data_IF_698221596000
#
_entry.id   IF_698221596000
#
_cell.length_a   1.000
_cell.length_b   1.000
_cell.length_c   1.000
_cell.angle_alpha   90.00
_cell.angle_beta   90.00
_cell.angle_gamma   90.00
#
_symmetry.space_group_name_H-M   'P 1'
#
loop_
_entity.id
_entity.type
_entity.pdbx_description
1 polymer ?
#
# COMPACT_ATOMS: atom_id res chain seq x y z
N UNK A 1 -0.73 24.13 -72.80
CA UNK A 1 -0.68 23.82 -71.60
C UNK A 1 0.44 25.05 -70.96
N UNK A 2 0.21 26.09 -70.42
CA UNK A 2 0.89 27.33 -70.08
C UNK A 2 1.61 27.36 -68.84
N UNK A 3 3.09 27.74 -68.59
CA UNK A 3 3.82 27.57 -67.55
C UNK A 3 3.17 28.42 -66.41
N UNK A 4 2.24 28.94 -66.53
CA UNK A 4 1.60 30.11 -65.59
C UNK A 4 0.77 29.31 -64.71
N UNK A 5 0.25 28.17 -65.05
CA UNK A 5 0.05 27.06 -64.34
C UNK A 5 0.51 26.26 -63.53
N UNK A 6 1.75 25.93 -63.64
CA UNK A 6 2.30 24.80 -62.51
C UNK A 6 2.84 25.46 -61.46
N UNK A 7 2.99 27.08 -61.53
CA UNK A 7 3.36 27.94 -60.17
C UNK A 7 2.45 28.01 -59.08
N UNK A 8 1.39 28.13 -59.76
CA UNK A 8 -0.28 28.42 -58.71
C UNK A 8 -0.52 26.79 -57.80
N UNK A 9 -0.19 25.50 -58.45
CA UNK A 9 -0.10 24.67 -58.15
C UNK A 9 1.13 24.33 -56.98
N UNK A 10 2.10 24.90 -57.06
CA UNK A 10 3.39 24.50 -56.28
C UNK A 10 2.74 25.64 -55.04
N UNK A 11 2.49 27.12 -54.62
CA UNK A 11 2.17 27.84 -53.96
C UNK A 11 0.82 26.94 -53.18
N UNK A 12 -0.15 26.67 -53.43
CA UNK A 12 -0.89 26.17 -52.97
C UNK A 12 -0.90 24.73 -52.50
N UNK A 13 0.49 24.04 -52.53
CA UNK A 13 0.64 22.92 -51.70
C UNK A 13 1.36 23.62 -50.42
N UNK A 14 2.30 24.43 -50.93
CA UNK A 14 3.24 24.94 -49.27
C UNK A 14 2.48 25.58 -48.39
N UNK A 15 1.33 26.23 -48.86
CA UNK A 15 0.43 26.53 -47.71
C UNK A 15 -0.74 25.38 -47.32
N UNK A 16 -1.07 24.58 -47.63
CA UNK A 16 -1.24 23.00 -47.21
C UNK A 16 -0.42 22.56 -46.24
N UNK A 17 0.44 22.42 -46.42
CA UNK A 17 1.66 22.01 -45.83
C UNK A 17 2.07 22.59 -44.56
N UNK A 18 2.04 24.16 -44.49
CA UNK A 18 2.41 24.64 -43.30
C UNK A 18 1.13 25.45 -42.42
N UNK A 19 -0.41 24.48 -42.98
CA UNK A 19 -1.28 24.76 -41.82
C UNK A 19 -1.41 23.49 -41.55
N UNK A 20 -1.19 21.99 -41.91
CA UNK A 20 -1.22 21.10 -41.59
C UNK A 20 0.18 20.72 -40.45
N UNK A 21 1.09 21.26 -40.61
CA UNK A 21 2.13 21.52 -39.56
C UNK A 21 2.05 22.60 -38.37
N UNK A 22 1.09 23.61 -38.48
CA UNK A 22 0.48 24.34 -37.23
C UNK A 22 -0.41 23.69 -36.61
N UNK A 23 -1.21 22.63 -37.07
CA UNK A 23 -2.27 22.06 -36.40
C UNK A 23 -1.66 20.86 -35.75
N UNK A 24 -0.29 19.91 -36.19
CA UNK A 24 0.26 19.41 -35.20
C UNK A 24 0.63 19.61 -34.22
N UNK A 25 1.48 20.54 -34.53
CA UNK A 25 2.61 21.72 -33.69
C UNK A 25 2.05 21.98 -32.57
N UNK A 26 0.46 22.58 -32.63
CA UNK A 26 -0.08 23.16 -31.44
C UNK A 26 -0.93 22.88 -30.47
N UNK A 27 -1.38 20.95 -30.44
CA UNK A 27 -1.83 20.36 -29.49
C UNK A 27 -0.95 20.28 -27.90
N UNK A 28 0.37 20.27 -28.34
CA UNK A 28 0.95 19.85 -26.88
C UNK A 28 1.33 21.62 -26.50
N UNK A 29 0.94 22.75 -26.97
CA UNK A 29 1.03 23.77 -26.25
C UNK A 29 -0.25 23.80 -25.52
N UNK A 30 -0.68 23.64 -25.85
CA UNK A 30 -2.73 23.97 -25.68
C UNK A 30 -3.04 22.65 -23.68
N UNK A 31 -2.67 21.89 -24.04
CA UNK A 31 -2.34 20.89 -22.89
C UNK A 31 -1.59 21.93 -22.14
N UNK A 32 -0.02 22.19 -22.10
CA UNK A 32 0.46 22.92 -21.41
C UNK A 32 -0.01 24.10 -21.07
N UNK A 33 -1.13 24.89 -21.71
CA UNK A 33 -2.07 25.91 -21.33
C UNK A 33 -2.87 25.35 -20.27
N UNK A 34 -3.85 24.70 -20.27
CA UNK A 34 -4.58 23.93 -19.62
C UNK A 34 -4.06 23.73 -18.09
N UNK A 35 -2.52 22.69 -18.13
CA UNK A 35 -2.20 22.39 -17.00
C UNK A 35 -1.70 23.64 -16.44
N UNK A 36 -0.61 24.65 -16.86
CA UNK A 36 -0.52 25.83 -16.37
C UNK A 36 -1.55 26.60 -16.17
N UNK A 37 -2.89 26.71 -15.93
CA UNK A 37 -4.36 27.12 -15.46
C UNK A 37 -4.88 26.18 -14.65
N UNK A 38 -4.91 25.42 -14.51
CA UNK A 38 -4.94 24.67 -13.34
C UNK A 38 -4.42 24.83 -12.25
N UNK A 39 -2.36 24.73 -12.40
CA UNK A 39 -1.82 25.44 -11.61
C UNK A 39 -2.10 26.38 -10.98
N UNK A 40 -2.44 27.66 -11.79
CA UNK A 40 -2.77 28.76 -11.13
C UNK A 40 -4.10 28.79 -10.82
N UNK A 41 -4.91 27.96 -10.71
CA UNK A 41 -6.13 28.33 -10.20
C UNK A 41 -6.02 27.45 -8.72
N UNK A 42 -5.62 26.40 -8.65
CA UNK A 42 -5.33 25.13 -7.40
C UNK A 42 -4.38 26.32 -6.45
N UNK A 43 -3.26 27.05 -7.04
CA UNK A 43 -2.35 27.94 -6.28
C UNK A 43 -4.02 28.84 -5.25
N UNK A 44 -4.05 29.46 -6.10
CA UNK A 44 -4.94 30.68 -5.91
C UNK A 44 -5.79 30.58 -4.54
N UNK A 45 -6.54 29.12 -5.14
CA UNK A 45 -7.48 28.31 -3.70
C UNK A 45 -7.33 28.55 -2.68
N UNK A 46 -5.67 28.04 -2.64
CA UNK A 46 -4.73 27.65 -1.48
C UNK A 46 -4.27 28.36 -0.86
N UNK A 47 -3.60 29.46 -1.68
CA UNK A 47 -3.63 31.10 -0.67
C UNK A 47 -4.56 31.70 -0.32
N UNK A 48 -5.93 31.61 -0.76
CA UNK A 48 -6.82 32.37 -0.25
C UNK A 48 -7.61 31.78 0.86
N UNK A 49 -7.99 30.43 1.49
CA UNK A 49 -8.07 30.08 2.05
C UNK A 49 -7.88 30.17 3.18
N UNK A 50 -6.84 30.46 3.90
CA UNK A 50 -6.58 30.82 5.55
C UNK A 50 -6.72 32.05 5.66
N UNK A 51 -6.97 32.70 4.28
CA UNK A 51 -6.97 34.50 4.80
C UNK A 51 -9.11 34.57 4.64
N UNK A 52 -9.67 33.56 3.86
CA UNK A 52 -10.94 33.58 4.57
C UNK A 52 -11.33 33.12 5.74
N UNK A 53 -10.83 32.08 5.95
CA UNK A 53 -11.00 31.25 7.51
C UNK A 53 -10.72 32.31 8.79
N UNK A 54 -9.36 33.03 8.47
CA UNK A 54 -9.19 33.91 9.28
C UNK A 54 -10.18 35.10 9.84
N UNK A 55 -10.79 35.72 8.73
CA UNK A 55 -11.48 36.65 8.33
C UNK A 55 -13.55 36.44 8.92
N UNK A 56 -13.54 35.02 9.57
CA UNK A 56 -15.34 34.21 9.64
C UNK A 56 -15.13 34.25 10.83
N UNK A 57 -14.67 34.96 11.63
CA UNK A 57 -14.52 34.68 12.95
C UNK A 57 -15.15 36.16 13.80
N UNK A 58 -16.38 36.36 14.66
CA UNK A 58 -16.31 37.26 15.43
C UNK A 58 -15.98 37.67 17.09
N UNK A 59 -16.22 38.54 17.85
CA UNK A 59 -15.60 39.03 18.62
C UNK A 59 -13.63 39.10 18.53
N UNK A 60 -13.71 38.35 20.02
CA UNK A 60 -12.46 37.90 20.56
C UNK A 60 -11.62 36.65 20.05
N UNK A 61 -12.31 35.73 18.94
CA UNK A 61 -12.24 34.66 18.31
C UNK A 61 -11.07 35.70 17.04
N UNK A 62 -11.73 36.72 16.59
CA UNK A 62 -10.51 37.44 15.45
C UNK A 62 -9.37 37.63 16.11
N UNK A 63 -9.11 37.67 17.18
CA UNK A 63 -7.92 38.15 17.41
C UNK A 63 -7.10 36.88 17.64
N UNK A 64 -7.48 35.90 18.61
CA UNK A 64 -7.08 34.63 18.38
C UNK A 64 -6.36 34.08 16.81
N UNK A 65 -7.53 33.78 16.07
CA UNK A 65 -7.19 33.37 14.71
C UNK A 65 -6.30 34.39 14.13
N UNK A 66 -6.02 35.66 14.24
CA UNK A 66 -5.27 36.47 13.30
C UNK A 66 -3.60 36.61 14.46
N UNK A 67 -3.64 36.36 15.19
CA UNK A 67 -2.43 35.34 16.29
C UNK A 67 -1.87 34.31 15.48
N UNK A 68 -2.74 33.18 15.55
CA UNK A 68 -2.61 32.14 14.85
C UNK A 68 -2.21 31.66 13.15
N UNK A 69 -2.98 33.07 12.34
CA UNK A 69 -2.62 32.99 11.23
C UNK A 69 -1.02 33.91 10.96
N UNK A 70 -0.47 34.62 12.07
CA UNK A 70 0.53 35.01 11.84
C UNK A 70 1.72 34.62 12.68
N UNK A 71 1.53 33.48 13.23
CA UNK A 71 2.90 32.72 13.83
C UNK A 71 2.54 31.39 12.53
N UNK A 72 1.47 31.09 12.13
CA UNK A 72 1.62 30.07 10.86
C UNK A 72 2.52 30.94 9.39
N UNK A 73 2.46 32.13 9.47
CA UNK A 73 2.78 32.78 8.53
C UNK A 73 4.56 32.97 8.59
N UNK A 74 4.89 33.45 9.90
CA UNK A 74 6.12 33.30 10.65
C UNK A 74 7.15 32.17 10.53
N UNK A 75 6.39 30.85 11.24
CA UNK A 75 6.72 29.50 10.65
C UNK A 75 7.16 29.02 9.75
N UNK A 76 6.16 29.37 8.60
CA UNK A 76 6.41 28.98 7.11
C UNK A 76 7.15 30.15 7.04
N UNK A 77 7.68 31.00 6.33
CA UNK A 77 8.56 31.79 6.67
C UNK A 77 10.33 31.37 6.76
N UNK A 78 10.00 30.74 8.19
CA UNK A 78 11.39 30.67 9.10
C UNK A 78 11.67 28.61 8.13
N UNK A 79 10.44 28.10 7.94
CA UNK A 79 10.84 26.50 7.17
C UNK A 79 11.21 27.16 5.56
N UNK A 80 10.49 28.22 5.00
CA UNK A 80 11.53 28.27 3.85
C UNK A 80 12.77 28.76 3.50
N UNK A 81 13.11 29.50 4.54
CA UNK A 81 14.38 30.17 4.54
C UNK A 81 15.38 29.03 5.10
N UNK A 82 15.09 27.95 5.70
CA UNK A 82 15.85 27.15 6.28
C UNK A 82 15.86 25.78 4.90
N UNK A 83 14.30 25.58 4.33
CA UNK A 83 14.80 25.02 3.23
C UNK A 83 15.43 25.62 2.01
N UNK A 84 16.10 26.72 2.08
CA UNK A 84 17.11 27.39 1.30
C UNK A 84 18.02 26.50 1.19
N UNK A 85 18.46 26.50 2.56
CA UNK A 85 19.67 26.06 3.10
C UNK A 85 19.74 24.47 2.79
N UNK A 86 18.71 23.97 2.83
CA UNK A 86 18.79 22.70 2.30
C UNK A 86 18.97 22.05 1.12
N UNK A 87 18.11 23.21 0.08
CA UNK A 87 18.32 23.01 -1.26
C UNK A 87 19.72 22.77 -1.93
N UNK A 88 20.97 23.48 -1.93
CA UNK A 88 22.36 23.05 -1.90
C UNK A 88 22.40 21.50 -1.78
N UNK A 89 22.49 21.12 -0.48
CA UNK A 89 22.66 20.03 -0.17
C UNK A 89 21.41 18.56 -1.23
N UNK A 90 20.45 19.54 -0.97
CA UNK A 90 19.78 18.40 -2.13
C UNK A 90 19.81 18.25 -3.59
N UNK A 91 20.13 19.27 -3.90
CA UNK A 91 20.90 19.34 -5.39
C UNK A 91 22.32 18.58 -5.22
N UNK A 92 23.37 18.75 -4.23
CA UNK A 92 24.28 17.92 -4.29
C UNK A 92 24.11 16.57 -4.29
N UNK A 93 23.16 15.93 -3.64
CA UNK A 93 22.56 14.77 -2.86
C UNK A 93 22.26 13.99 -4.76
N UNK A 94 21.32 14.64 -5.20
CA UNK A 94 21.05 14.77 -6.23
C UNK A 94 21.93 14.29 -7.97
N UNK A 95 23.21 15.48 -7.14
CA UNK A 95 23.78 15.69 -9.17
C UNK A 95 24.89 13.95 -8.48
N UNK A 96 25.22 13.50 -7.20
CA UNK A 96 26.05 12.12 -6.84
C UNK A 96 25.30 11.35 -7.29
N UNK A 97 24.33 10.93 -6.72
CA UNK A 97 23.07 10.08 -7.49
C UNK A 97 23.22 10.10 -9.02
N UNK A 98 22.84 10.70 -9.68
CA UNK A 98 23.30 11.06 -11.52
C UNK A 98 24.38 10.90 -11.85
N UNK A 99 25.48 11.11 -11.23
CA UNK A 99 27.11 10.65 -11.68
C UNK A 99 27.02 9.47 -11.05
N UNK A 100 26.88 8.92 -10.12
CA UNK A 100 26.67 7.57 -9.92
C UNK A 100 26.05 6.63 -10.94
N UNK A 101 25.09 7.03 -11.21
CA UNK A 101 23.98 6.73 -12.53
C UNK A 101 24.64 6.43 -13.70
N UNK A 102 25.84 7.73 -13.71
CA UNK A 102 26.13 7.67 -15.87
C UNK A 102 27.67 6.82 -15.44
N UNK A 103 27.96 7.02 -14.20
CA UNK A 103 29.03 6.24 -14.24
C UNK A 103 28.90 4.45 -14.68
N UNK A 104 29.67 4.03 -16.48
CA UNK A 104 29.37 2.46 -16.38
C UNK A 104 29.66 1.47 -15.63
N UNK A 105 28.22 1.19 -14.78
CA UNK A 105 28.86 -0.10 -13.89
C UNK A 105 29.38 -0.97 -14.92
N UNK A 106 30.88 -0.88 -13.93
CA UNK A 106 31.79 -1.58 -14.57
C UNK A 106 31.36 -2.81 -14.17
N UNK A 107 30.85 -3.78 -15.61
CA UNK A 107 30.31 -5.15 -15.45
C UNK A 107 30.69 -6.08 -15.03
N UNK A 108 30.54 -6.39 -13.79
CA UNK A 108 31.38 -7.70 -12.77
C UNK A 108 31.34 -8.99 -14.20
N UNK A 109 32.44 -8.58 -14.86
CA UNK A 109 32.32 -9.93 -15.61
C UNK A 109 33.30 -10.74 -15.43
N UNK A 110 31.96 -11.08 -14.12
CA UNK A 110 31.23 -13.04 -13.81
C UNK A 110 31.86 -13.27 -15.24
N UNK A 111 33.06 -14.13 -15.83
CA UNK A 111 33.48 -14.28 -16.53
C UNK A 111 32.35 -16.22 -16.35
N UNK A 112 31.10 -16.03 -17.71
CA UNK A 112 30.42 -17.29 -17.45
C UNK A 112 31.69 -18.50 -18.53
N UNK A 113 31.92 -19.08 -17.61
CA UNK A 113 32.85 -19.90 -17.74
C UNK A 113 31.32 -20.96 -18.76
N UNK A 114 31.86 -21.33 -19.48
CA UNK A 114 30.21 -22.52 -20.21
C UNK A 114 30.85 -23.41 -19.11
N UNK A 115 29.76 -23.74 -18.47
CA UNK A 115 29.83 -25.21 -17.92
C UNK A 115 28.74 -25.87 -18.48
N UNK A 116 29.31 -26.42 -19.47
CA UNK A 116 29.10 -27.18 -20.49
C UNK A 116 28.91 -28.77 -19.62
N UNK A 117 27.85 -29.19 -19.27
CA UNK A 117 28.31 -31.06 -19.19
C UNK A 117 27.99 -31.20 -17.72
N UNK A 118 26.36 -31.75 -17.84
CA UNK A 118 26.28 -32.13 -16.38
C UNK A 118 25.02 -33.08 -16.81
N UNK A 119 24.31 -33.47 -17.79
CA UNK A 119 22.89 -34.19 -18.07
C UNK A 119 23.29 -35.25 -17.07
N UNK A 120 21.89 -35.78 -16.22
CA UNK A 120 21.55 -37.20 -15.75
C UNK A 120 22.54 -37.85 -14.82
N UNK A 121 22.37 -37.64 -13.57
CA UNK A 121 22.22 -38.59 -12.83
C UNK A 121 21.49 -38.22 -11.37
N UNK A 122 20.45 -39.20 -11.38
CA UNK A 122 19.47 -38.95 -10.09
C UNK A 122 19.58 -39.63 -9.02
N UNK A 123 19.88 -38.72 -7.72
CA UNK A 123 20.16 -39.25 -6.79
C UNK A 123 19.20 -39.62 -6.13
N UNK A 124 19.41 -41.18 -6.25
CA UNK A 124 18.06 -41.86 -5.56
C UNK A 124 18.69 -40.92 -3.73
N UNK A 125 17.49 -40.98 -3.57
CA UNK A 125 17.09 -41.80 -1.71
C UNK A 125 18.36 -41.92 -1.10
N UNK A 126 18.71 -40.70 -0.40
CA UNK A 126 19.07 -40.58 0.79
C UNK A 126 18.22 -40.13 2.00
N UNK A 127 17.56 -41.17 2.78
CA UNK A 127 16.66 -40.83 3.75
C UNK A 127 17.65 -40.44 4.66
N UNK A 128 17.30 -39.78 5.95
CA UNK A 128 17.67 -39.34 7.36
C UNK A 128 18.81 -38.10 7.05
N UNK A 129 18.45 -36.59 6.59
CA UNK A 129 19.30 -35.27 7.16
C UNK A 129 17.50 -35.27 8.51
N UNK A 130 17.49 -36.08 9.67
CA UNK A 130 16.59 -35.06 10.82
C UNK A 130 17.12 -34.37 10.74
N UNK A 131 16.80 -33.03 10.16
CA UNK A 131 17.02 -31.34 10.62
C UNK A 131 16.38 -31.31 11.92
N UNK A 132 16.94 -31.51 12.78
CA UNK A 132 17.01 -31.56 14.18
C UNK A 132 15.84 -29.98 14.43
N UNK A 133 14.68 -30.19 14.26
CA UNK A 133 14.13 -29.22 14.88
C UNK A 133 14.73 -28.44 15.90
N UNK A 134 14.99 -27.36 15.71
CA UNK A 134 15.75 -26.31 16.84
C UNK A 134 15.24 -26.35 18.11
N UNK A 135 15.51 -27.04 18.97
CA UNK A 135 14.80 -26.78 20.23
C UNK A 135 14.42 -25.57 20.53
N UNK A 136 13.14 -24.89 20.41
CA UNK A 136 13.06 -23.48 20.60
C UNK A 136 12.08 -22.79 19.49
N UNK A 137 11.60 -23.23 18.52
CA UNK A 137 10.71 -22.52 17.71
C UNK A 137 9.28 -22.70 18.28
N UNK A 138 8.49 -21.61 18.47
CA UNK A 138 7.27 -21.61 19.32
C UNK A 138 6.22 -21.97 18.19
N UNK A 139 5.30 -22.84 18.09
CA UNK A 139 4.63 -23.69 17.41
C UNK A 139 3.41 -22.35 16.89
N UNK A 140 2.86 -22.66 15.71
CA UNK A 140 2.01 -21.81 15.38
C UNK A 140 0.99 -21.06 15.98
N UNK A 141 0.54 -20.06 15.96
CA UNK A 141 -0.57 -19.39 16.97
C UNK A 141 -1.49 -19.68 16.70
N UNK A 142 -2.59 -20.12 17.38
CA UNK A 142 -4.20 -20.79 16.97
C UNK A 142 -4.96 -19.92 17.99
N UNK A 143 -6.31 -20.33 17.14
CA UNK A 143 -7.67 -19.70 18.03
C UNK A 143 -7.17 -17.84 18.83
N UNK A 144 -7.63 -17.57 19.18
CA UNK A 144 -7.45 -16.54 20.08
C UNK A 144 -6.22 -15.85 20.35
N UNK A 145 -5.11 -16.22 20.52
CA UNK A 145 -3.84 -15.80 20.29
C UNK A 145 -3.84 -15.08 19.05
N UNK A 146 -3.63 -15.96 18.16
CA UNK A 146 -4.03 -15.59 16.55
C UNK A 146 -5.02 -13.73 15.89
N UNK A 147 -6.12 -14.36 16.79
CA UNK A 147 -6.77 -13.00 17.15
C UNK A 147 -6.56 -12.05 17.48
N UNK A 148 -5.81 -12.23 18.58
CA UNK A 148 -5.34 -11.04 19.47
C UNK A 148 -4.54 -10.40 19.24
N UNK A 149 -3.15 -10.97 18.20
CA UNK A 149 -2.02 -10.25 17.96
C UNK A 149 -2.75 -9.72 16.34
N UNK A 150 -3.24 -10.41 15.45
CA UNK A 150 -4.17 -9.52 14.51
C UNK A 150 -4.82 -8.68 14.68
N UNK A 151 -5.49 -7.99 16.02
CA UNK A 151 -5.96 -6.93 16.76
C UNK A 151 -5.29 -5.97 16.76
N UNK A 152 -4.21 -6.56 17.11
CA UNK A 152 -2.92 -5.29 17.54
C UNK A 152 -2.20 -4.98 16.56
N UNK A 153 -1.90 -6.07 15.16
CA UNK A 153 -1.14 -5.48 14.28
C UNK A 153 -2.32 -4.92 13.23
N UNK A 154 -3.73 -4.77 13.32
CA UNK A 154 -4.67 -3.76 12.54
C UNK A 154 -4.32 -2.17 13.45
N UNK A 155 -5.05 -2.54 14.99
CA UNK A 155 -4.80 -1.22 15.70
C UNK A 155 -5.90 -0.21 14.57
N UNK A 156 -4.69 0.82 14.99
CA UNK A 156 -6.25 1.99 14.50
C UNK A 156 -5.89 1.80 12.84
N UNK A 157 -5.24 1.16 11.89
CA UNK A 157 -5.04 1.03 10.65
C UNK A 157 -6.04 1.14 10.41
N UNK A 158 -6.69 0.95 9.00
CA UNK A 158 -7.76 0.67 7.92
C UNK A 158 -7.83 -1.33 7.59
N UNK A 159 -6.48 -1.82 8.27
CA UNK A 159 -7.02 -3.16 7.92
C UNK A 159 -4.98 -3.51 7.77
N UNK A 160 -4.50 -5.04 7.22
CA UNK A 160 -3.33 -5.06 7.33
C UNK A 160 -3.10 -6.20 6.36
N UNK A 161 -2.02 -6.35 5.93
CA UNK A 161 -1.55 -7.09 4.55
C UNK A 161 -1.66 -8.86 5.21
N UNK A 162 -2.00 -10.09 4.85
CA UNK A 162 -1.36 -10.83 4.94
C UNK A 162 0.29 -11.79 5.35
N UNK A 163 0.69 -11.06 4.19
CA UNK A 163 2.41 -10.67 4.42
C UNK A 163 2.95 -10.25 5.72
N UNK A 164 2.27 -9.01 6.12
CA UNK A 164 2.77 -8.22 7.58
C UNK A 164 2.71 -9.36 8.43
N UNK A 165 1.30 -10.38 8.50
CA UNK A 165 1.28 -10.93 9.76
C UNK A 165 2.00 -12.20 9.80
N UNK A 166 2.49 -12.73 8.60
CA UNK A 166 3.69 -13.68 8.48
C UNK A 166 4.78 -13.32 9.01
N UNK A 167 5.04 -11.96 8.81
CA UNK A 167 6.81 -11.63 8.78
C UNK A 167 6.53 -11.31 10.27
N UNK A 168 5.40 -10.64 11.06
CA UNK A 168 5.27 -10.04 12.39
C UNK A 168 5.25 -12.45 13.17
N UNK A 169 4.82 -12.79 12.72
CA UNK A 169 5.00 -13.89 13.14
C UNK A 169 6.17 -14.92 13.22
N UNK A 170 6.97 -14.53 11.96
CA UNK A 170 8.60 -15.00 11.74
C UNK A 170 9.72 -14.04 12.52
N UNK A 171 9.04 -12.60 13.21
CA UNK A 171 10.14 -12.10 14.35
C UNK A 171 9.87 -12.49 15.37
N UNK A 172 8.59 -13.27 16.00
CA UNK A 172 8.23 -13.91 17.13
C UNK A 172 8.85 -15.46 17.32
N UNK A 173 9.94 -15.82 16.78
CA UNK A 173 10.19 -16.95 16.75
C UNK A 173 9.19 -18.46 16.08
N UNK A 174 8.18 -18.12 15.64
CA UNK A 174 7.72 -19.29 14.98
C UNK A 174 8.21 -19.84 13.54
N UNK A 175 7.76 -20.91 13.38
CA UNK A 175 8.58 -21.72 12.26
C UNK A 175 8.28 -21.10 11.09
N UNK A 176 9.73 -20.53 10.07
CA UNK A 176 9.68 -20.24 8.78
C UNK A 176 8.76 -20.37 7.99
N UNK A 177 8.67 -21.96 7.90
CA UNK A 177 7.69 -22.61 6.87
C UNK A 177 6.59 -22.29 7.07
N UNK A 178 6.16 -21.41 8.28
CA UNK A 178 4.12 -20.89 8.45
C UNK A 178 4.46 -19.62 7.69
N UNK A 179 3.57 -19.69 6.37
CA UNK A 179 3.45 -18.55 5.40
C UNK A 179 2.31 -17.23 5.10
N UNK A 180 2.00 -17.14 4.29
CA UNK A 180 0.88 -16.53 3.49
C UNK A 180 -0.19 -17.97 2.95
N UNK A 181 -0.06 -18.43 2.57
CA UNK A 181 -1.17 -19.75 3.12
C UNK A 181 -1.49 -20.14 4.42
N UNK A 182 -0.62 -20.18 5.38
CA UNK A 182 -1.00 -20.57 6.74
C UNK A 182 -1.84 -19.51 7.19
N UNK A 183 -1.30 -18.19 7.19
CA UNK A 183 -2.06 -17.27 7.72
C UNK A 183 -3.84 -17.28 6.93
N UNK A 184 -3.81 -17.64 5.34
CA UNK A 184 -5.23 -17.56 4.98
C UNK A 184 -5.67 -18.83 5.57
N UNK A 185 -5.19 -20.17 5.59
CA UNK A 185 -6.06 -20.87 6.55
C UNK A 185 -6.33 -20.82 7.67
N UNK A 186 -5.73 -20.05 8.46
CA UNK A 186 -6.46 -19.49 9.71
C UNK A 186 -7.05 -18.73 9.95
N UNK A 187 -7.31 -17.49 8.97
CA UNK A 187 -8.23 -16.79 8.73
C UNK A 187 -9.46 -17.27 8.04
N UNK A 188 -9.57 -18.06 7.01
CA UNK A 188 -10.47 -19.36 6.71
C UNK A 188 -11.20 -19.56 8.26
N UNK A 189 -10.09 -20.69 8.43
CA UNK A 189 -11.04 -21.04 9.74
C UNK A 189 -11.62 -20.35 11.00
N UNK A 190 -10.86 -19.21 11.21
CA UNK A 190 -12.01 -18.09 11.99
C UNK A 190 -13.52 -17.30 11.25
N UNK A 191 -13.27 -17.42 10.18
CA UNK A 191 -14.63 -17.21 9.23
C UNK A 191 -14.13 -15.69 9.14
N UNK A 192 -12.62 -15.50 9.01
CA UNK A 192 -12.46 -13.99 8.92
C UNK A 192 -12.26 -13.22 7.54
N UNK A 193 -12.74 -12.66 7.05
CA UNK A 193 -12.96 -12.90 5.65
C UNK A 193 -11.65 -12.06 4.90
N UNK A 194 -11.09 -12.41 3.61
CA UNK A 194 -9.85 -11.87 3.50
C UNK A 194 -10.06 -10.83 2.04
N UNK A 195 -9.59 -9.56 2.26
CA UNK A 195 -10.07 -8.95 0.62
C UNK A 195 -8.99 -9.47 -0.63
N UNK A 196 -9.21 -9.70 -1.97
CA UNK A 196 -7.99 -9.72 -2.35
C UNK A 196 -7.38 -8.41 -2.90
N UNK A 197 -7.74 -7.75 -2.41
CA UNK A 197 -6.76 -6.61 -2.58
C UNK A 197 -7.27 -5.59 -1.52
N UNK A 198 -6.36 -5.34 -0.82
CA UNK A 198 -6.33 -3.91 0.17
C UNK A 198 -5.21 -3.13 -0.24
N UNK A 199 -5.44 -2.24 -0.37
CA UNK A 199 -4.66 -0.66 -0.62
C UNK A 199 -3.74 -0.24 0.65
N UNK A 200 -2.43 -0.14 0.72
CA UNK A 200 -1.68 0.18 2.12
C UNK A 200 -0.90 1.49 1.53
N UNK A 201 -0.68 1.89 2.50
CA UNK A 201 0.99 3.07 1.84
C UNK A 201 2.00 2.35 1.48
N UNK A 202 2.25 0.72 1.59
CA UNK A 202 3.26 -0.25 0.99
C UNK A 202 2.81 -1.08 -0.28
N UNK A 203 1.78 -0.99 -0.66
CA UNK A 203 0.96 -1.19 -1.90
C UNK A 203 -0.02 -2.03 -2.17
N UNK A 204 -0.35 -2.64 -2.82
CA UNK A 204 -1.56 -3.67 -3.09
C UNK A 204 -1.64 -4.58 -3.15
N UNK A 205 -1.69 -5.66 -1.78
CA UNK A 205 -2.23 -6.69 -1.92
C UNK A 205 -3.20 -7.82 -1.04
N UNK A 206 -3.12 -9.00 -0.59
CA UNK A 206 -4.31 -9.67 -0.44
C UNK A 206 -4.11 -8.99 1.57
N UNK A 207 -5.24 -9.12 2.44
CA UNK A 207 -5.22 -9.05 3.56
C UNK A 207 -6.63 -8.74 4.29
N UNK A 208 -6.83 -8.75 5.35
CA UNK A 208 -7.76 -8.33 6.24
C UNK A 208 -8.35 -6.71 6.43
N UNK A 209 -9.42 -6.60 6.27
CA UNK A 209 -9.75 -5.06 6.52
C UNK A 209 -10.22 -5.34 7.79
N UNK A 210 -10.04 -4.02 8.60
CA UNK A 210 -10.81 -3.57 10.12
C UNK A 210 -12.22 -3.79 10.05
N UNK A 211 -12.97 -3.19 8.94
CA UNK A 211 -14.26 -3.64 8.89
C UNK A 211 -14.49 -4.88 9.36
N UNK A 212 -13.76 -6.10 8.22
CA UNK A 212 -14.05 -7.18 7.99
C UNK A 212 -13.94 -8.10 9.16
N UNK A 213 -12.58 -7.72 9.87
CA UNK A 213 -12.33 -8.22 11.67
C UNK A 213 -13.62 -7.77 12.39
N UNK A 214 -13.52 -7.25 12.37
CA UNK A 214 -14.74 -6.25 13.79
C UNK A 214 -15.96 -7.41 13.15
N UNK A 215 -16.41 -7.59 12.36
CA UNK A 215 -17.68 -7.92 11.63
C UNK A 215 -17.72 -9.48 12.25
N UNK A 216 -16.30 -10.38 11.76
CA UNK A 216 -15.90 -11.53 11.90
C UNK A 216 -16.24 -11.50 13.50
N UNK A 217 -15.45 -11.07 14.39
CA UNK A 217 -15.82 -10.83 15.65
C UNK A 217 -16.83 -10.41 16.05
N UNK A 218 -17.67 -10.18 16.14
CA UNK A 218 -19.02 -9.77 15.86
C UNK A 218 -20.01 -11.26 16.09
N UNK A 219 -19.78 -11.79 14.61
CA UNK A 219 -20.48 -13.12 14.51
C UNK A 219 -19.97 -14.12 15.45
N UNK A 220 -18.50 -14.29 15.47
CA UNK A 220 -17.92 -15.39 16.68
C UNK A 220 -18.69 -15.19 18.02
N UNK A 221 -19.00 -13.80 18.71
CA UNK A 221 -19.52 -13.61 19.57
C UNK A 221 -21.22 -13.84 19.91
N UNK A 222 -21.65 -13.86 18.79
CA UNK A 222 -23.30 -14.05 18.34
C UNK A 222 -23.69 -15.48 18.23
N UNK A 223 -22.48 -16.21 18.04
CA UNK A 223 -22.59 -17.15 17.94
C UNK A 223 -23.23 -18.58 19.16
N UNK A 224 -24.65 -18.44 19.34
CA UNK A 224 -25.07 -18.59 20.33
C UNK A 224 -24.24 -20.34 21.08
N UNK A 225 -24.28 -20.25 22.12
CA UNK A 225 -23.28 -21.93 23.07
C UNK A 225 -24.44 -22.98 22.30
N UNK A 226 -23.70 -23.77 21.88
CA UNK A 226 -24.23 -25.03 21.12
C UNK A 226 -24.94 -26.11 22.28
N UNK A 227 -25.91 -26.19 22.11
CA UNK A 227 -27.04 -26.41 23.44
C UNK A 227 -25.97 -27.93 23.87
N UNK A 228 -25.20 -27.89 25.05
CA UNK A 228 -24.77 -28.92 25.55
C UNK A 228 -25.52 -29.90 25.33
N UNK A 229 -25.29 -31.14 24.60
CA UNK A 229 -25.89 -32.58 24.75
C UNK A 229 -26.27 -33.06 26.16
N UNK A 230 -25.72 -32.93 27.23
CA UNK A 230 -25.74 -33.34 28.25
C UNK A 230 -27.17 -33.18 29.22
N UNK A 231 -28.02 -32.60 28.59
CA UNK A 231 -29.60 -32.55 29.36
C UNK A 231 -30.36 -33.38 29.32
N UNK A 232 -30.04 -34.66 28.39
CA UNK A 232 -31.02 -35.38 27.89
C UNK A 232 -31.13 -37.09 28.61
N UNK A 233 -29.63 -36.97 29.67
CA UNK A 233 -29.94 -38.48 30.24
C UNK A 233 -30.10 -37.82 31.27
N UNK A 234 -31.17 -37.60 31.69
CA UNK A 234 -32.19 -38.20 33.32
C UNK A 234 -32.85 -39.08 32.78
N UNK A 235 -32.68 -40.45 33.10
CA UNK A 235 -33.84 -41.53 32.79
C UNK A 235 -34.48 -41.74 34.22
N UNK A 236 -36.25 -41.44 34.08
CA UNK A 236 -37.12 -40.86 34.96
C UNK A 236 -36.83 -42.11 35.60
N UNK A 237 -36.26 -42.19 37.05
CA UNK A 237 -36.83 -43.31 38.45
C UNK A 237 -38.03 -42.68 38.69
N UNK A 238 -39.10 -43.30 38.32
CA UNK A 238 -40.21 -42.98 38.72
C UNK A 238 -40.73 -43.83 39.30
N UNK A 239 -40.46 -44.05 40.86
CA UNK A 239 -40.76 -44.70 41.73
C UNK A 239 -42.56 -45.83 41.39
N UNK A 240 -42.41 -46.98 41.36
CA UNK A 240 -42.89 -47.72 41.46
C UNK A 240 -44.01 -47.69 43.10
N UNK A 241 -44.15 -47.29 43.79
CA UNK A 241 -45.43 -47.60 44.62
C UNK A 241 -46.13 -48.59 44.12
N UNK A 242 -46.48 -49.79 44.40
CA UNK A 242 -47.75 -50.51 44.51
C UNK A 242 -48.17 -50.48 45.48
N UNK A 243 -49.73 -50.50 46.13
CA UNK A 243 -50.63 -50.75 47.13
C UNK A 243 -50.77 -52.45 47.36
N UNK A 244 -50.43 -52.78 47.74
CA UNK A 244 -51.19 -53.92 48.34
C UNK A 244 -51.08 -54.92 50.13
#
# INVERSE_FOLDING_TARGET
MTPRTRLRRASARTGEALRAARAEGGAPLREQAATFHALATGTRTLLTWPWRWAMQGEGMDKVWRGLGALWFLAAGGWIVLHALWLLPVLLLIWAVAALRAALPKESDSEDEAPSAGGSTASPECTADDVQEAPAGQRPAPAGDEFVLDLAQLIGTRNGVLLRTVAEHWHQADVDPAYGIPDVRAQCAALGIPIRPTLKTPWGVSPGVHRDDFRAALQALASTPPEPSPEAELSPSLETGSRTG
#
